data_IF_980553755293
#
_entry.id   IF_980553755293
#
_cell.length_a   1.000
_cell.length_b   1.000
_cell.length_c   1.000
_cell.angle_alpha   90.00
_cell.angle_beta   90.00
_cell.angle_gamma   90.00
#
_symmetry.space_group_name_H-M   'P 1'
#
loop_
_entity.id
_entity.type
_entity.pdbx_description
1 polymer ?
#
# COMPACT_ATOMS: atom_id res chain seq x y z
N UNK A 1 -142.21 30.95 -175.90
CA UNK A 1 -142.83 31.21 -174.69
C UNK A 1 -142.08 30.05 -173.32
N UNK A 2 -141.41 29.23 -173.97
CA UNK A 2 -141.35 28.04 -173.06
C UNK A 2 -139.45 27.88 -172.49
N UNK A 3 -138.32 28.39 -173.13
CA UNK A 3 -137.27 28.82 -172.53
C UNK A 3 -136.58 29.66 -171.14
N UNK A 4 -137.76 30.02 -170.98
CA UNK A 4 -137.57 30.72 -169.34
C UNK A 4 -137.51 30.36 -168.49
N UNK A 5 -139.21 29.47 -168.37
CA UNK A 5 -139.26 28.91 -167.31
C UNK A 5 -138.32 27.81 -167.00
N UNK A 6 -138.02 27.16 -167.93
CA UNK A 6 -136.68 25.97 -167.47
C UNK A 6 -135.61 25.79 -167.04
N UNK A 7 -134.97 27.44 -167.95
CA UNK A 7 -133.43 27.84 -166.92
C UNK A 7 -133.95 28.89 -165.32
N UNK A 8 -134.94 29.32 -164.87
CA UNK A 8 -135.26 30.12 -164.01
C UNK A 8 -135.31 28.49 -162.89
N UNK A 9 -135.77 26.95 -163.20
CA UNK A 9 -135.64 25.94 -162.55
C UNK A 9 -134.54 25.32 -162.31
N UNK A 10 -133.92 24.99 -163.64
CA UNK A 10 -132.42 25.34 -162.97
C UNK A 10 -131.71 25.87 -162.37
N UNK A 11 -131.88 26.93 -162.31
CA UNK A 11 -131.01 28.12 -161.45
C UNK A 11 -131.70 27.75 -160.04
N UNK A 12 -132.98 27.86 -159.74
CA UNK A 12 -133.27 27.01 -158.59
C UNK A 12 -132.53 25.78 -157.75
N UNK A 13 -132.89 24.50 -158.60
CA UNK A 13 -131.82 23.46 -158.69
C UNK A 13 -130.48 23.57 -158.46
N UNK A 14 -129.86 24.56 -158.70
CA UNK A 14 -128.37 24.86 -158.74
C UNK A 14 -128.39 25.81 -157.27
N UNK A 15 -128.99 26.44 -157.13
CA UNK A 15 -129.10 27.42 -155.53
C UNK A 15 -129.41 26.30 -154.89
N UNK A 16 -130.77 25.39 -154.69
CA UNK A 16 -130.73 24.44 -153.85
C UNK A 16 -129.54 23.03 -153.59
N UNK A 17 -129.24 22.84 -154.73
CA UNK A 17 -127.25 22.03 -154.31
C UNK A 17 -126.26 22.82 -153.93
N UNK A 18 -126.16 24.32 -154.31
CA UNK A 18 -125.23 25.23 -153.43
C UNK A 18 -125.49 25.01 -151.73
N UNK A 19 -127.11 25.21 -151.45
CA UNK A 19 -127.36 25.20 -150.21
C UNK A 19 -127.16 24.13 -149.77
N UNK A 20 -127.56 22.92 -150.20
CA UNK A 20 -126.98 21.76 -149.34
C UNK A 20 -125.53 21.33 -149.07
N UNK A 21 -124.67 21.44 -150.53
CA UNK A 21 -123.32 21.57 -150.49
C UNK A 21 -122.61 22.55 -148.90
N UNK A 22 -123.07 23.66 -148.83
CA UNK A 22 -123.00 24.87 -147.52
C UNK A 22 -123.52 23.93 -146.29
N UNK A 23 -124.81 23.56 -146.04
CA UNK A 23 -125.29 22.96 -144.89
C UNK A 23 -124.05 21.57 -144.59
N UNK A 24 -124.04 20.54 -145.50
CA UNK A 24 -123.20 19.62 -145.26
C UNK A 24 -121.89 20.01 -145.21
N UNK A 25 -121.29 21.51 -145.61
CA UNK A 25 -120.08 21.81 -145.11
C UNK A 25 -119.99 22.12 -143.86
N UNK A 26 -121.52 22.84 -143.55
CA UNK A 26 -121.08 23.45 -142.20
C UNK A 26 -121.36 22.16 -140.80
N UNK A 27 -122.30 21.40 -141.02
CA UNK A 27 -122.58 19.76 -140.37
C UNK A 27 -120.61 19.05 -140.20
N UNK A 28 -120.40 18.92 -141.05
CA UNK A 28 -119.00 18.74 -141.28
C UNK A 28 -117.70 19.28 -140.57
N UNK A 29 -117.82 21.00 -140.79
CA UNK A 29 -117.23 21.74 -139.67
C UNK A 29 -117.80 21.36 -138.39
N UNK A 30 -119.25 21.45 -138.12
CA UNK A 30 -119.71 21.51 -136.63
C UNK A 30 -118.74 20.24 -136.30
N UNK A 31 -119.37 19.04 -136.83
CA UNK A 31 -118.75 17.84 -136.49
C UNK A 31 -116.82 18.04 -136.25
N UNK A 32 -116.22 17.65 -136.59
CA UNK A 32 -115.04 18.58 -136.55
C UNK A 32 -114.76 18.95 -135.07
N UNK A 33 -115.23 19.92 -134.99
CA UNK A 33 -115.43 21.11 -134.01
C UNK A 33 -115.82 20.85 -132.67
N UNK A 34 -117.05 19.71 -132.56
CA UNK A 34 -117.29 18.74 -131.22
C UNK A 34 -115.97 17.65 -131.23
N UNK A 35 -115.86 17.25 -132.07
CA UNK A 35 -114.72 16.34 -132.05
C UNK A 35 -113.58 16.69 -131.57
N UNK A 36 -112.72 17.91 -131.73
CA UNK A 36 -111.94 18.69 -131.19
C UNK A 36 -112.43 19.58 -129.75
N UNK A 37 -113.51 19.90 -129.79
CA UNK A 37 -114.03 20.20 -128.42
C UNK A 37 -114.10 19.04 -127.15
N UNK A 38 -114.38 17.48 -127.93
CA UNK A 38 -114.07 16.54 -126.99
C UNK A 38 -112.75 15.81 -126.43
N UNK A 39 -111.74 15.89 -127.82
CA UNK A 39 -110.53 15.57 -127.74
C UNK A 39 -110.00 16.60 -126.60
N UNK A 40 -110.07 17.75 -126.40
CA UNK A 40 -109.40 19.15 -125.18
C UNK A 40 -110.09 18.64 -123.94
N UNK A 41 -111.47 18.21 -123.96
CA UNK A 41 -112.20 17.99 -122.88
C UNK A 41 -111.43 16.43 -122.26
N UNK A 42 -110.69 15.76 -123.11
CA UNK A 42 -110.16 14.75 -122.70
C UNK A 42 -108.89 15.09 -122.29
N UNK A 43 -107.92 15.91 -122.84
CA UNK A 43 -106.64 16.45 -122.29
C UNK A 43 -106.98 17.27 -121.29
N UNK A 44 -107.54 18.13 -120.82
CA UNK A 44 -108.00 18.49 -119.51
C UNK A 44 -108.05 18.06 -118.55
N UNK A 45 -109.19 16.81 -118.64
CA UNK A 45 -109.74 15.65 -117.55
C UNK A 45 -108.30 14.56 -117.25
N UNK A 46 -107.63 14.50 -118.31
CA UNK A 46 -106.06 13.87 -118.59
C UNK A 46 -104.84 15.00 -117.41
N UNK A 47 -104.87 16.21 -117.89
CA UNK A 47 -104.09 17.53 -117.37
C UNK A 47 -104.09 17.29 -115.71
N UNK A 48 -105.64 17.61 -115.37
CA UNK A 48 -105.90 17.60 -113.93
C UNK A 48 -105.74 16.26 -113.06
N UNK A 49 -106.25 14.84 -114.05
CA UNK A 49 -105.43 13.63 -113.51
C UNK A 49 -104.19 14.00 -112.84
N UNK A 50 -103.38 14.33 -114.06
CA UNK A 50 -102.17 14.67 -113.68
C UNK A 50 -101.53 15.51 -112.79
N UNK A 51 -102.17 16.58 -112.51
CA UNK A 51 -101.97 17.75 -111.55
C UNK A 51 -102.28 16.92 -109.91
N UNK A 52 -103.29 16.44 -109.96
CA UNK A 52 -104.00 15.75 -108.98
C UNK A 52 -103.26 14.85 -108.10
N UNK A 53 -102.46 14.02 -108.91
CA UNK A 53 -100.99 13.13 -108.60
C UNK A 53 -99.83 13.64 -108.30
N UNK A 54 -99.59 14.49 -108.96
CA UNK A 54 -98.67 15.34 -108.67
C UNK A 54 -98.77 16.36 -107.32
N UNK A 55 -99.63 17.12 -106.99
CA UNK A 55 -99.92 17.71 -105.70
C UNK A 55 -99.99 16.48 -104.84
N UNK A 56 -100.34 14.81 -104.62
CA UNK A 56 -100.53 13.92 -104.13
C UNK A 56 -99.16 13.77 -104.06
N UNK A 57 -98.07 13.76 -104.81
CA UNK A 57 -96.75 12.97 -104.74
C UNK A 57 -95.77 14.26 -103.60
N UNK A 58 -96.25 15.61 -104.31
CA UNK A 58 -95.58 16.75 -103.02
C UNK A 58 -96.25 16.66 -101.97
N UNK A 59 -97.18 16.25 -101.34
CA UNK A 59 -98.00 16.20 -100.36
C UNK A 59 -96.92 14.83 -99.29
N UNK A 60 -96.98 13.78 -100.04
CA UNK A 60 -96.31 12.74 -99.35
C UNK A 60 -95.10 13.48 -99.47
N UNK A 61 -94.08 13.77 -100.05
CA UNK A 61 -92.47 13.84 -100.30
C UNK A 61 -92.59 14.98 -99.40
N UNK A 62 -93.56 16.06 -98.77
CA UNK A 62 -93.13 17.11 -97.86
C UNK A 62 -93.38 16.71 -96.52
N UNK A 63 -94.29 15.30 -96.02
CA UNK A 63 -94.39 14.64 -95.47
C UNK A 63 -93.81 13.79 -94.76
N UNK A 64 -93.04 13.26 -96.22
CA UNK A 64 -91.32 12.37 -95.69
C UNK A 64 -90.44 13.36 -95.39
N UNK A 65 -90.24 14.42 -95.47
CA UNK A 65 -89.62 15.57 -95.22
C UNK A 65 -89.47 15.73 -94.22
N UNK A 66 -90.78 15.79 -93.59
CA UNK A 66 -90.92 16.51 -92.13
C UNK A 66 -90.52 15.52 -90.99
N UNK A 67 -90.93 13.94 -91.70
CA UNK A 67 -90.57 13.20 -90.86
C UNK A 67 -89.33 12.76 -90.12
N UNK A 68 -88.62 12.86 -91.76
CA UNK A 68 -86.87 12.67 -91.69
C UNK A 68 -86.54 13.60 -91.03
N UNK A 69 -86.49 15.43 -91.40
CA UNK A 69 -86.10 16.53 -90.38
C UNK A 69 -85.79 16.45 -88.81
N UNK A 70 -87.87 15.66 -88.20
CA UNK A 70 -87.94 15.03 -87.32
C UNK A 70 -86.92 13.92 -86.11
N UNK A 71 -86.52 13.20 -87.39
CA UNK A 71 -85.66 12.18 -87.10
C UNK A 71 -84.08 12.48 -86.71
N UNK A 72 -84.08 13.55 -87.79
CA UNK A 72 -82.06 14.32 -87.62
C UNK A 72 -82.77 14.66 -86.18
N UNK A 73 -83.36 15.78 -86.37
CA UNK A 73 -82.99 16.23 -84.76
C UNK A 73 -83.55 15.32 -83.70
N UNK A 74 -83.88 14.37 -83.73
CA UNK A 74 -84.16 13.15 -82.38
C UNK A 74 -82.35 13.03 -82.20
N UNK A 75 -81.77 12.24 -83.87
CA UNK A 75 -81.09 11.69 -83.71
C UNK A 75 -79.72 12.75 -83.09
N UNK A 76 -79.56 13.99 -83.77
CA UNK A 76 -78.49 15.61 -82.98
C UNK A 76 -78.69 15.29 -81.83
N UNK A 77 -80.05 15.51 -81.30
CA UNK A 77 -80.19 15.76 -79.40
C UNK A 77 -79.82 14.30 -79.00
N UNK A 78 -79.68 13.06 -79.25
CA UNK A 78 -78.89 12.13 -78.77
C UNK A 78 -77.67 12.47 -78.97
N UNK A 79 -76.72 12.50 -79.96
CA UNK A 79 -76.07 12.31 -80.16
C UNK A 79 -75.05 13.98 -79.00
N UNK A 80 -75.82 14.66 -78.94
CA UNK A 80 -75.48 16.05 -78.20
C UNK A 80 -75.45 15.61 -76.72
N UNK A 81 -76.35 14.72 -76.20
CA UNK A 81 -76.57 13.86 -74.79
C UNK A 81 -75.48 13.23 -74.69
N UNK A 82 -75.19 12.48 -75.39
CA UNK A 82 -74.05 11.18 -75.33
C UNK A 82 -72.29 11.89 -75.30
N UNK A 83 -72.86 13.07 -76.23
CA UNK A 83 -71.38 13.65 -75.78
C UNK A 83 -71.09 14.59 -74.22
N UNK A 84 -72.13 14.93 -73.78
CA UNK A 84 -72.02 15.63 -72.93
C UNK A 84 -71.78 14.41 -71.38
N UNK A 85 -72.55 13.24 -71.83
CA UNK A 85 -72.14 12.15 -70.72
C UNK A 85 -70.84 11.64 -70.40
N UNK A 86 -70.23 12.17 -72.07
CA UNK A 86 -69.34 11.02 -72.37
C UNK A 86 -68.07 11.94 -71.55
N UNK A 87 -68.38 13.51 -71.98
CA UNK A 87 -66.99 14.41 -71.04
C UNK A 87 -67.27 14.71 -69.71
N UNK A 88 -68.48 14.44 -69.18
CA UNK A 88 -69.08 14.22 -67.91
C UNK A 88 -68.21 13.47 -67.00
N UNK A 89 -68.15 12.12 -68.05
CA UNK A 89 -67.42 10.95 -67.11
C UNK A 89 -65.78 11.21 -67.26
N UNK A 90 -65.49 11.48 -68.69
CA UNK A 90 -64.27 12.17 -68.33
C UNK A 90 -63.56 12.64 -67.54
N UNK A 91 -64.39 13.99 -67.38
CA UNK A 91 -63.65 14.88 -66.16
C UNK A 91 -63.83 14.29 -64.78
N UNK A 92 -64.85 13.46 -64.41
CA UNK A 92 -64.65 12.79 -63.14
C UNK A 92 -63.38 11.54 -63.21
N UNK A 93 -63.36 10.98 -63.73
CA UNK A 93 -62.07 10.00 -63.99
C UNK A 93 -61.25 10.89 -63.81
N UNK A 94 -60.61 11.99 -64.74
CA UNK A 94 -59.70 12.83 -64.23
C UNK A 94 -59.48 13.59 -63.07
N UNK A 95 -60.36 14.14 -62.48
CA UNK A 95 -60.61 14.51 -61.51
C UNK A 95 -60.39 12.94 -59.94
N UNK A 96 -61.10 11.82 -59.63
CA UNK A 96 -60.61 10.74 -59.50
C UNK A 96 -59.08 10.48 -59.38
N UNK A 97 -58.92 10.78 -61.06
CA UNK A 97 -57.24 9.96 -61.04
C UNK A 97 -56.42 10.96 -60.13
N UNK A 98 -56.51 12.14 -60.34
CA UNK A 98 -55.92 13.61 -59.92
C UNK A 98 -56.00 13.14 -58.14
N UNK A 99 -57.23 13.19 -57.58
CA UNK A 99 -57.59 13.05 -56.13
C UNK A 99 -56.32 11.49 -55.64
N UNK A 100 -56.54 10.27 -56.57
CA UNK A 100 -55.68 9.29 -56.11
C UNK A 100 -54.10 9.38 -55.84
N UNK A 101 -53.58 10.04 -56.90
CA UNK A 101 -52.03 10.66 -57.26
C UNK A 101 -51.55 11.58 -56.29
N UNK A 102 -52.89 12.76 -55.68
CA UNK A 102 -52.90 13.63 -54.67
C UNK A 102 -52.65 12.31 -53.13
N UNK A 103 -53.45 11.96 -53.00
CA UNK A 103 -53.42 10.99 -51.68
C UNK A 103 -52.28 10.32 -51.62
N UNK A 104 -51.77 9.34 -52.88
CA UNK A 104 -50.93 8.66 -52.52
C UNK A 104 -49.79 10.09 -52.58
N UNK A 105 -49.24 10.67 -53.28
CA UNK A 105 -48.46 11.63 -52.59
C UNK A 105 -48.24 11.86 -51.47
N UNK A 106 -48.90 12.53 -50.80
CA UNK A 106 -49.31 12.83 -49.59
C UNK A 106 -48.97 11.41 -48.45
N UNK A 107 -49.57 10.58 -48.99
CA UNK A 107 -49.07 9.27 -47.92
C UNK A 107 -47.55 9.16 -48.12
N UNK A 108 -47.26 9.00 -49.20
CA UNK A 108 -45.51 8.86 -49.51
C UNK A 108 -44.29 9.75 -49.00
N UNK A 109 -45.16 10.88 -48.82
CA UNK A 109 -43.93 12.12 -48.47
C UNK A 109 -44.34 12.15 -46.61
N UNK A 110 -45.73 11.66 -45.91
CA UNK A 110 -45.73 11.73 -44.63
C UNK A 110 -45.03 10.48 -44.17
N UNK A 111 -45.06 9.35 -44.58
CA UNK A 111 -44.08 7.91 -44.35
C UNK A 111 -42.77 8.03 -44.66
N UNK A 112 -42.36 9.35 -45.47
CA UNK A 112 -40.82 9.48 -45.58
C UNK A 112 -40.48 10.52 -45.11
N UNK A 113 -41.09 11.33 -44.60
CA UNK A 113 -40.23 12.53 -43.85
C UNK A 113 -40.98 12.08 -41.93
N UNK A 114 -41.56 10.68 -41.90
CA UNK A 114 -41.95 9.79 -40.27
C UNK A 114 -40.96 9.30 -40.18
N UNK A 115 -40.37 8.61 -40.79
CA UNK A 115 -38.84 7.83 -40.84
C UNK A 115 -38.01 8.38 -40.88
N UNK A 116 -37.66 9.09 -42.00
CA UNK A 116 -36.64 9.97 -41.98
C UNK A 116 -36.44 10.32 -39.90
N UNK A 117 -37.40 10.98 -39.44
CA UNK A 117 -37.12 11.73 -38.33
C UNK A 117 -37.33 10.73 -37.45
N UNK A 118 -37.30 9.45 -37.68
CA UNK A 118 -37.20 8.29 -36.40
C UNK A 118 -35.98 8.13 -36.30
N UNK A 119 -35.38 7.80 -38.23
CA UNK A 119 -33.93 7.04 -37.81
C UNK A 119 -32.98 8.64 -37.68
N UNK A 120 -33.19 9.69 -37.84
CA UNK A 120 -32.35 10.74 -36.92
C UNK A 120 -32.69 11.07 -35.58
N UNK A 121 -33.74 10.66 -35.19
CA UNK A 121 -33.93 10.83 -33.37
C UNK A 121 -33.27 9.29 -32.80
N UNK A 122 -33.45 8.12 -33.39
CA UNK A 122 -32.99 7.19 -33.36
C UNK A 122 -31.57 7.05 -33.18
N UNK A 123 -30.90 7.88 -34.29
CA UNK A 123 -29.34 7.87 -34.28
C UNK A 123 -29.10 8.82 -33.17
N UNK A 124 -29.41 9.93 -33.44
CA UNK A 124 -29.02 10.97 -32.06
C UNK A 124 -29.04 10.60 -30.62
N UNK A 125 -29.89 9.74 -30.36
CA UNK A 125 -30.46 8.97 -28.94
C UNK A 125 -29.30 7.75 -28.73
N UNK A 126 -29.15 7.40 -29.69
CA UNK A 126 -27.68 6.16 -29.64
C UNK A 126 -26.60 6.26 -29.78
N UNK A 127 -26.09 7.98 -30.68
CA UNK A 127 -24.57 8.67 -30.26
C UNK A 127 -25.07 9.20 -28.57
N UNK A 128 -26.19 9.78 -28.12
CA UNK A 128 -26.08 10.53 -26.84
C UNK A 128 -25.95 9.20 -26.08
N UNK A 129 -26.15 8.19 -25.99
CA UNK A 129 -25.92 6.82 -24.98
C UNK A 129 -24.24 6.79 -25.34
N UNK A 130 -23.91 6.63 -26.16
CA UNK A 130 -22.16 6.13 -26.59
C UNK A 130 -21.30 7.57 -25.75
N UNK A 131 -21.86 8.53 -25.71
CA UNK A 131 -21.54 9.71 -25.03
C UNK A 131 -21.89 9.06 -23.71
N UNK A 132 -22.93 9.22 -23.38
CA UNK A 132 -23.21 9.21 -21.66
C UNK A 132 -21.81 8.06 -21.11
N UNK A 133 -21.79 6.98 -21.93
CA UNK A 133 -21.02 5.58 -21.81
C UNK A 133 -19.43 5.81 -21.55
N UNK A 134 -19.35 6.69 -22.58
CA UNK A 134 -17.69 6.90 -22.18
C UNK A 134 -17.54 8.14 -21.22
N UNK A 135 -18.20 9.10 -21.33
CA UNK A 135 -18.56 9.64 -20.11
C UNK A 135 -18.65 9.40 -18.65
N UNK A 136 -19.22 8.50 -18.42
CA UNK A 136 -19.35 7.74 -17.36
C UNK A 136 -17.86 6.68 -16.77
N UNK A 137 -17.41 6.01 -18.29
CA UNK A 137 -16.20 5.32 -18.05
C UNK A 137 -14.63 6.49 -17.78
N UNK A 138 -14.70 7.43 -18.24
CA UNK A 138 -13.89 8.41 -18.08
C UNK A 138 -14.32 8.95 -16.70
N UNK A 139 -15.41 9.11 -16.13
CA UNK A 139 -15.64 9.57 -14.50
C UNK A 139 -14.98 8.06 -13.78
N UNK A 140 -15.29 7.13 -13.54
CA UNK A 140 -14.79 5.60 -12.96
C UNK A 140 -13.49 5.92 -13.26
N UNK A 141 -12.45 5.81 -14.21
CA UNK A 141 -11.30 5.55 -14.54
C UNK A 141 -10.86 7.06 -13.75
N UNK A 142 -11.22 8.12 -13.82
CA UNK A 142 -10.76 9.35 -12.91
C UNK A 142 -10.89 8.93 -11.06
N UNK A 143 -11.99 8.84 -11.06
CA UNK A 143 -12.28 8.18 -9.63
C UNK A 143 -11.32 7.31 -9.10
N UNK A 144 -11.00 5.93 -9.91
CA UNK A 144 -10.28 5.25 -9.06
C UNK A 144 -8.51 5.46 -9.27
N UNK A 145 -8.35 6.63 -10.47
CA UNK A 145 -7.00 7.47 -10.20
C UNK A 145 -6.87 8.18 -9.14
N UNK A 146 -8.05 8.87 -8.66
CA UNK A 146 -7.76 9.59 -7.49
C UNK A 146 -7.46 9.35 -6.11
N UNK A 147 -8.70 8.17 -6.58
CA UNK A 147 -8.86 7.08 -5.23
C UNK A 147 -7.10 6.35 -4.51
N UNK A 148 -6.51 5.96 -5.70
CA UNK A 148 -5.56 5.04 -5.45
C UNK A 148 -4.57 6.19 -5.45
N UNK A 149 -4.40 7.07 -6.07
CA UNK A 149 -2.89 8.65 -5.85
C UNK A 149 -3.07 8.89 -4.23
N UNK A 150 -4.19 8.84 -3.87
CA UNK A 150 -4.62 9.86 -2.66
C UNK A 150 -4.53 8.20 -1.55
N UNK A 151 -4.98 7.06 -1.81
CA UNK A 151 -4.03 6.07 -1.13
C UNK A 151 -2.60 5.85 -1.26
N UNK A 152 -2.12 6.10 -1.95
CA UNK A 152 -0.49 6.05 -2.12
C UNK A 152 0.05 7.54 -1.52
N UNK A 153 -0.42 8.76 -1.66
CA UNK A 153 0.14 10.07 -1.15
C UNK A 153 -0.41 9.71 0.51
N UNK A 154 -1.53 9.38 1.48
CA UNK A 154 -1.70 8.87 2.91
C UNK A 154 -0.47 7.90 3.20
N UNK A 155 -0.36 6.70 2.37
CA UNK A 155 0.19 5.95 2.56
C UNK A 155 2.10 6.60 2.45
N UNK A 156 2.33 7.21 1.83
CA UNK A 156 3.75 7.58 1.75
C UNK A 156 3.83 8.90 2.79
N UNK A 157 2.68 10.08 3.38
CA UNK A 157 2.80 10.63 4.70
C UNK A 157 2.78 9.72 5.66
N UNK A 158 2.35 8.71 5.89
CA UNK A 158 2.08 7.88 7.36
C UNK A 158 3.67 7.17 7.23
N UNK A 159 4.12 6.66 6.34
CA UNK A 159 5.51 6.30 6.28
C UNK A 159 6.76 7.62 6.44
N UNK A 160 6.15 8.34 6.34
CA UNK A 160 7.19 9.52 6.65
C UNK A 160 7.00 10.13 8.08
N UNK A 161 5.82 10.43 8.58
CA UNK A 161 5.54 10.24 10.13
C UNK A 161 6.29 9.38 10.75
N UNK A 162 5.71 7.68 10.35
CA UNK A 162 6.53 6.64 11.29
C UNK A 162 8.31 6.66 10.86
N UNK A 163 8.54 6.92 10.19
CA UNK A 163 10.26 6.99 9.87
C UNK A 163 10.91 8.75 10.71
N UNK A 164 9.73 9.49 10.62
CA UNK A 164 10.45 10.50 11.73
C UNK A 164 9.98 10.36 13.39
N UNK A 165 9.51 9.97 13.14
CA UNK A 165 8.88 9.13 14.61
C UNK A 165 10.61 8.41 15.18
N UNK A 166 10.34 6.94 14.30
CA UNK A 166 11.35 6.37 14.92
C UNK A 166 12.99 6.87 14.51
N UNK A 167 12.83 7.80 13.66
CA UNK A 167 14.42 9.14 14.09
C UNK A 167 14.74 9.86 15.38
N UNK A 168 13.23 10.34 15.23
CA UNK A 168 12.83 10.84 16.81
C UNK A 168 13.59 10.33 18.15
N UNK A 169 12.70 9.04 17.80
CA UNK A 169 12.93 7.85 19.22
C UNK A 169 14.89 6.96 19.50
N UNK A 170 15.24 7.38 18.04
CA UNK A 170 16.69 6.43 18.02
C UNK A 170 17.35 7.84 18.52
N UNK A 171 17.29 8.83 18.21
CA UNK A 171 18.02 10.38 18.81
C UNK A 171 17.43 10.60 19.96
N UNK A 172 16.84 10.27 20.62
CA UNK A 172 16.56 10.45 22.04
C UNK A 172 16.96 9.17 23.14
N UNK A 173 17.22 8.06 21.89
CA UNK A 173 18.13 6.75 22.85
C UNK A 173 19.68 7.01 22.98
N UNK A 174 20.24 7.99 21.93
CA UNK A 174 21.18 8.11 21.82
C UNK A 174 21.79 9.34 22.43
N UNK A 175 21.14 10.37 22.74
CA UNK A 175 20.88 11.37 23.82
C UNK A 175 20.95 11.14 25.04
N UNK A 176 20.02 9.54 25.48
CA UNK A 176 19.93 9.42 26.98
C UNK A 176 21.64 8.20 27.06
N UNK A 177 21.66 7.74 26.38
CA UNK A 177 23.23 6.91 26.36
C UNK A 177 24.27 7.72 26.42
N UNK A 178 24.31 8.66 25.68
CA UNK A 178 25.46 9.83 25.67
C UNK A 178 25.47 10.59 27.12
N UNK A 179 24.44 10.82 27.59
CA UNK A 179 24.08 11.06 29.05
C UNK A 179 24.55 9.84 30.55
N UNK A 180 24.19 9.01 29.48
CA UNK A 180 24.98 7.93 31.02
C UNK A 180 26.27 7.74 30.79
N UNK A 181 26.66 7.70 29.43
CA UNK A 181 28.34 7.12 29.31
C UNK A 181 29.26 8.65 29.88
N UNK A 182 28.85 9.92 30.09
CA UNK A 182 29.15 11.33 30.48
C UNK A 182 29.25 10.83 32.42
N UNK A 183 27.73 10.73 32.32
CA UNK A 183 27.72 10.29 34.09
C UNK A 183 28.46 9.06 34.32
N UNK A 184 29.26 7.80 33.71
CA UNK A 184 30.12 7.16 34.06
C UNK A 184 31.17 7.16 34.49
N UNK A 185 31.72 7.84 33.17
CA UNK A 185 33.08 8.91 33.05
C UNK A 185 33.48 9.56 33.85
N UNK A 186 32.53 10.31 34.47
CA UNK A 186 32.49 11.21 35.69
C UNK A 186 32.62 10.49 36.79
N UNK A 187 31.68 9.21 37.08
CA UNK A 187 31.89 8.23 38.02
C UNK A 187 33.72 7.77 38.31
N UNK A 188 34.35 7.10 37.03
CA UNK A 188 35.35 6.73 36.98
C UNK A 188 36.28 7.54 36.93
N UNK A 189 36.41 8.98 36.48
CA UNK A 189 37.34 9.79 37.25
C UNK A 189 37.36 10.21 38.48
N UNK A 190 36.28 10.45 39.17
CA UNK A 190 36.19 10.70 40.50
C UNK A 190 36.98 9.16 41.77
N UNK A 191 36.52 8.00 40.88
CA UNK A 191 37.07 7.09 41.85
C UNK A 191 38.52 6.87 41.31
N UNK A 192 38.63 7.08 40.12
CA UNK A 192 40.72 7.16 39.82
C UNK A 192 40.79 8.34 40.36
N UNK A 193 40.46 9.26 40.98
CA UNK A 193 41.10 10.29 41.95
C UNK A 193 41.29 9.78 43.13
N UNK A 194 40.67 9.53 44.07
CA UNK A 194 40.20 8.66 45.27
C UNK A 194 41.49 7.66 45.33
N UNK A 195 41.47 7.23 44.40
CA UNK A 195 42.61 5.52 44.03
C UNK A 195 43.37 6.22 44.36
N UNK A 196 44.57 7.14 43.24
CA UNK A 196 45.31 7.51 43.59
C UNK A 196 46.06 8.57 44.61
N UNK A 197 44.88 9.59 45.30
CA UNK A 197 44.88 10.20 46.62
C UNK A 197 45.14 8.89 48.13
N UNK A 198 44.22 7.50 48.09
CA UNK A 198 44.66 6.67 48.38
C UNK A 198 46.00 5.67 48.58
N UNK A 199 46.65 5.78 47.39
CA UNK A 199 47.76 5.06 47.06
C UNK A 199 48.97 6.19 47.76
N UNK A 200 48.64 7.59 46.99
CA UNK A 200 49.61 8.26 47.49
C UNK A 200 49.89 8.21 49.48
N UNK A 201 48.66 8.22 50.08
CA UNK A 201 47.85 8.15 51.55
C UNK A 201 49.17 7.11 51.97
N UNK A 202 49.27 6.02 51.11
CA UNK A 202 49.84 4.63 51.49
C UNK A 202 51.56 4.56 51.67
N UNK A 203 51.72 5.23 50.48
CA UNK A 203 53.27 5.39 49.96
C UNK A 203 53.67 6.56 51.32
N UNK A 204 52.83 7.51 51.88
CA UNK A 204 53.37 8.46 52.32
C UNK A 204 53.32 7.76 54.19
N UNK A 205 52.12 6.78 54.19
CA UNK A 205 52.63 5.71 55.70
C UNK A 205 53.39 4.70 55.48
N UNK A 206 53.55 3.95 54.33
CA UNK A 206 55.14 3.43 53.96
C UNK A 206 56.13 4.09 54.44
N UNK A 207 56.57 5.35 54.18
CA UNK A 207 57.83 5.96 53.83
C UNK A 207 58.02 6.64 55.76
N UNK A 208 56.73 6.98 56.43
CA UNK A 208 56.60 7.31 57.34
C UNK A 208 57.27 5.93 58.34
N UNK A 209 56.73 4.61 58.06
CA UNK A 209 56.83 3.35 59.13
C UNK A 209 58.20 2.84 58.74
N UNK A 210 58.98 3.28 57.52
CA UNK A 210 60.29 2.96 57.26
C UNK A 210 61.00 4.12 57.91
N UNK A 211 60.74 4.91 58.26
CA UNK A 211 61.75 5.90 58.98
C UNK A 211 61.42 6.17 60.40
N UNK A 212 60.48 5.62 61.10
CA UNK A 212 60.36 4.89 61.97
C UNK A 212 60.95 3.69 62.36
N UNK A 213 61.31 2.91 62.14
CA UNK A 213 62.16 1.66 62.05
C UNK A 213 63.65 2.02 61.97
N UNK A 214 63.87 2.93 60.82
CA UNK A 214 65.42 3.26 61.13
C UNK A 214 65.74 4.13 62.30
N UNK A 215 64.71 5.20 62.58
CA UNK A 215 65.01 5.66 63.96
C UNK A 215 65.26 4.75 64.96
N UNK A 216 63.78 3.52 65.50
CA UNK A 216 64.12 2.76 66.46
C UNK A 216 65.54 1.71 65.98
N UNK A 217 65.94 1.90 64.91
CA UNK A 217 67.16 0.75 64.73
C UNK A 217 68.56 1.52 65.15
N UNK A 218 68.47 2.68 64.77
CA UNK A 218 69.45 3.42 65.46
C UNK A 218 69.74 3.78 66.67
N UNK A 219 68.65 3.97 67.34
CA UNK A 219 67.90 3.73 68.83
C UNK A 219 68.74 2.04 69.56
N UNK A 220 68.57 1.58 69.05
CA UNK A 220 68.71 0.07 69.20
C UNK A 220 70.36 -0.29 69.04
N UNK A 221 70.86 0.50 67.99
CA UNK A 221 72.64 0.61 67.75
C UNK A 221 73.04 0.65 69.27
N UNK A 222 72.63 2.81 69.12
CA UNK A 222 73.27 3.60 70.40
C UNK A 222 73.03 2.89 71.70
N UNK A 223 72.04 2.13 72.28
CA UNK A 223 71.44 1.47 72.88
C UNK A 223 72.66 0.36 73.17
N UNK A 224 72.73 -0.82 72.58
CA UNK A 224 74.07 -1.83 71.82
C UNK A 224 75.36 -1.24 72.53
N UNK A 225 75.39 -0.19 71.87
CA UNK A 225 76.92 0.54 72.10
C UNK A 225 77.13 1.31 73.44
N UNK A 226 76.01 2.21 73.94
CA UNK A 226 76.28 2.41 75.51
C UNK A 226 76.52 0.89 76.22
N UNK A 227 75.57 -0.20 76.05
CA UNK A 227 75.16 -1.57 76.82
C UNK A 227 77.52 -1.78 76.31
N UNK A 228 77.59 -2.04 75.47
CA UNK A 228 79.41 -2.02 75.38
C UNK A 228 80.35 -1.66 75.82
N UNK A 229 80.19 -0.09 75.76
CA UNK A 229 81.10 0.57 76.85
C UNK A 229 80.65 0.42 78.05
N UNK A 230 79.33 0.30 78.73
CA UNK A 230 79.35 -0.31 80.20
C UNK A 230 80.24 -1.38 80.42
N UNK A 231 80.12 -2.46 79.50
CA UNK A 231 80.37 -3.83 79.89
C UNK A 231 81.75 -3.63 79.64
N UNK A 232 82.50 -3.23 78.83
CA UNK A 232 84.29 -2.32 78.88
C UNK A 232 84.40 -2.00 80.06
N UNK A 233 83.77 -0.82 80.59
CA UNK A 233 84.33 -0.39 82.25
C UNK A 233 84.16 -1.22 82.65
N UNK A 234 83.22 -2.35 82.92
CA UNK A 234 82.62 -2.88 84.17
C UNK A 234 83.92 -3.99 83.84
N UNK A 235 84.70 -4.63 82.91
CA UNK A 235 85.54 -5.10 82.54
C UNK A 235 87.05 -4.49 82.92
N UNK A 236 87.52 -3.62 83.03
CA UNK A 236 88.62 -2.71 83.34
C UNK A 236 88.30 -2.48 84.83
N UNK A 237 87.30 -2.37 85.59
CA UNK A 237 87.15 -2.17 86.77
C UNK A 237 87.67 -3.52 87.50
N UNK A 238 87.16 -4.68 86.61
CA UNK A 238 87.50 -5.99 87.19
C UNK A 238 88.68 -6.59 86.65
N UNK A 239 90.00 -6.12 86.08
CA UNK A 239 91.02 -5.63 85.74
C UNK A 239 91.57 -5.17 87.08
N UNK A 240 91.65 -4.02 86.78
CA UNK A 240 92.08 -2.68 88.16
C UNK A 240 91.89 -3.98 89.70
N UNK A 241 90.62 -4.43 89.61
CA UNK A 241 90.64 -5.27 91.26
C UNK A 241 91.62 -6.48 91.31
N UNK A 242 91.57 -6.99 89.93
CA UNK A 242 92.48 -8.14 90.06
C UNK A 242 94.01 -7.34 90.26
N UNK A 243 94.18 -6.64 89.72
CA UNK A 243 95.55 -5.75 90.08
C UNK A 243 95.63 -5.34 91.27
N UNK A 244 94.84 -4.74 91.68
CA UNK A 244 95.05 -4.77 93.31
C UNK A 244 95.21 -5.76 94.17
N UNK A 245 94.27 -6.62 93.74
CA UNK A 245 94.25 -7.86 94.18
C UNK A 245 95.89 -8.91 94.86
N UNK A 246 96.42 -8.57 93.03
CA UNK A 246 98.00 -9.53 92.92
C UNK A 246 98.57 -8.44 93.84
N UNK A 247 98.64 -7.12 94.00
CA UNK A 247 99.58 -5.91 94.83
C UNK A 247 99.31 -6.26 95.98
N UNK A 248 98.03 -6.56 96.85
CA UNK A 248 97.13 -7.02 97.74
C UNK A 248 98.33 -8.58 98.65
N UNK A 249 98.22 -9.14 97.73
CA UNK A 249 98.76 -10.57 97.75
C UNK A 249 100.61 -10.10 97.62
N UNK A 250 100.93 -9.53 97.32
CA UNK A 250 101.94 -9.28 97.54
C UNK A 250 102.52 -8.64 98.71
N UNK A 251 101.82 -7.79 99.03
CA UNK A 251 101.92 -7.00 100.54
C UNK A 251 101.77 -7.92 101.61
N UNK A 252 100.79 -8.88 101.42
CA UNK A 252 100.75 -9.78 102.36
C UNK A 252 101.85 -10.77 102.69
N UNK A 253 102.11 -10.99 101.38
CA UNK A 253 103.47 -11.83 101.52
C UNK A 253 105.22 -11.37 102.32
N UNK A 254 104.86 -9.83 102.27
CA UNK A 254 105.81 -8.73 101.99
C UNK A 254 105.36 -9.07 103.40
N UNK A 255 104.57 -8.64 103.91
CA UNK A 255 104.08 -8.84 105.90
C UNK A 255 104.53 -9.99 106.32
N UNK A 256 104.11 -11.24 105.51
CA UNK A 256 104.34 -12.77 105.91
C UNK A 256 105.80 -12.22 106.38
N UNK A 257 106.73 -12.26 105.39
CA UNK A 257 107.99 -12.40 105.26
C UNK A 257 108.81 -11.08 106.47
N UNK A 258 108.14 -9.95 106.85
CA UNK A 258 108.63 -9.40 107.49
C UNK A 258 108.06 -9.84 109.02
N UNK A 259 106.87 -10.62 109.39
CA UNK A 259 106.72 -11.36 110.58
C UNK A 259 107.39 -12.47 110.84
N UNK A 260 107.93 -13.41 109.87
CA UNK A 260 108.52 -13.88 109.78
C UNK A 260 110.36 -13.72 110.33
N UNK A 261 110.60 -12.41 109.46
CA UNK A 261 111.88 -11.96 110.02
C UNK A 261 111.93 -11.19 111.53
N UNK A 262 110.99 -11.10 111.76
CA UNK A 262 110.56 -10.77 113.36
C UNK A 262 110.37 -11.77 114.40
N UNK A 263 110.38 -13.13 113.97
CA UNK A 263 109.90 -14.27 114.22
C UNK A 263 111.68 -14.84 114.90
N UNK A 264 112.35 -14.25 113.78
CA UNK A 264 113.40 -14.94 113.92
C UNK A 264 114.34 -14.15 114.89
N UNK A 265 114.02 -12.74 114.81
CA UNK A 265 114.64 -12.05 115.39
C UNK A 265 114.53 -12.12 116.80
N UNK A 266 112.88 -12.85 117.49
CA UNK A 266 112.13 -12.93 118.54
C UNK A 266 113.14 -13.94 119.21
N UNK A 267 113.18 -15.19 117.88
CA UNK A 267 113.97 -16.57 118.88
C UNK A 267 115.10 -16.13 118.90
N UNK A 268 115.93 -15.03 118.09
CA UNK A 268 117.27 -14.71 118.64
C UNK A 268 117.60 -14.21 120.27
N UNK A 269 116.36 -13.05 120.14
CA UNK A 269 116.43 -12.36 121.40
C UNK A 269 115.79 -12.93 122.99
N UNK A 270 115.61 -14.36 122.48
CA UNK A 270 114.87 -15.06 123.94
C UNK A 270 113.62 -14.53 124.39
N UNK A 271 112.59 -13.67 123.67
CA UNK A 271 111.52 -13.55 123.91
C UNK A 271 110.69 -14.97 124.13
N UNK A 272 109.82 -15.12 125.29
CA UNK A 272 109.12 -16.45 125.25
C UNK A 272 107.78 -16.16 124.46
N UNK A 273 107.04 -16.87 123.48
CA UNK A 273 105.76 -16.87 122.50
C UNK A 273 104.84 -16.38 123.52
N UNK A 274 103.67 -15.03 123.18
CA UNK A 274 102.73 -15.06 124.12
C UNK A 274 101.68 -15.35 122.42
N UNK A 275 100.64 -15.61 123.18
CA UNK A 275 99.88 -16.16 121.65
C UNK A 275 98.40 -15.00 122.22
N UNK A 276 98.23 -15.31 120.54
CA UNK A 276 96.69 -15.48 120.43
C UNK A 276 95.80 -14.22 120.51
N UNK A 277 94.78 -13.76 119.41
CA UNK A 277 93.48 -13.00 119.47
C UNK A 277 93.14 -12.88 117.97
N UNK A 278 92.39 -14.09 117.45
CA UNK A 278 91.06 -14.45 117.07
C UNK A 278 89.90 -13.32 117.24
N UNK A 279 89.43 -13.30 117.07
CA UNK A 279 88.01 -13.01 116.92
C UNK A 279 87.82 -11.27 116.77
N UNK A 280 86.70 -10.39 115.76
CA UNK A 280 85.23 -10.88 116.14
C UNK A 280 85.04 -10.13 114.92
N UNK A 281 83.80 -10.35 114.57
CA UNK A 281 82.59 -10.27 114.32
C UNK A 281 81.80 -8.55 114.44
N UNK A 282 81.15 -8.35 113.38
CA UNK A 282 79.69 -8.48 112.92
C UNK A 282 78.83 -7.53 112.12
N UNK A 283 78.08 -8.25 111.70
CA UNK A 283 76.22 -7.47 111.60
C UNK A 283 76.11 -6.39 110.41
N UNK A 284 75.31 -6.15 109.45
CA UNK A 284 73.81 -6.20 109.56
C UNK A 284 73.56 -5.82 107.86
N UNK A 285 73.05 -7.60 107.19
CA UNK A 285 72.23 -7.31 107.66
C UNK A 285 71.12 -6.48 107.38
N UNK A 286 70.50 -6.63 106.00
CA UNK A 286 69.04 -5.76 105.52
C UNK A 286 69.17 -4.98 104.23
N UNK A 287 68.43 -5.33 102.99
CA UNK A 287 67.30 -5.71 103.01
C UNK A 287 66.67 -5.63 101.19
N UNK A 288 66.36 -6.14 100.46
CA UNK A 288 65.90 -6.24 98.89
C UNK A 288 65.05 -7.23 98.48
N UNK A 289 64.40 -7.65 98.69
CA UNK A 289 63.74 -8.81 98.24
C UNK A 289 62.76 -8.86 96.83
N UNK A 290 63.37 -9.96 95.80
CA UNK A 290 61.49 -10.18 94.79
C UNK A 290 62.21 -8.88 93.89
N UNK A 291 61.76 -9.48 92.60
CA UNK A 291 60.96 -10.22 91.69
C UNK A 291 61.63 -9.91 90.47
N UNK A 292 61.36 -12.03 90.18
CA UNK A 292 61.94 -12.40 88.71
C UNK A 292 60.96 -12.20 87.80
N UNK A 293 61.77 -11.96 86.29
CA UNK A 293 61.06 -12.86 85.29
C UNK A 293 62.13 -13.21 84.00
N UNK A 294 61.65 -14.14 83.97
CA UNK A 294 62.33 -15.21 83.16
C UNK A 294 61.86 -15.20 81.34
N UNK A 295 62.62 -15.31 80.36
CA UNK A 295 61.90 -15.10 79.32
C UNK A 295 61.93 -16.69 78.59
N UNK A 296 61.43 -17.25 77.64
CA UNK A 296 61.23 -17.29 76.52
C UNK A 296 59.69 -17.96 76.06
N UNK A 297 59.52 -18.50 75.05
CA UNK A 297 59.92 -18.36 73.46
C UNK A 297 59.22 -18.94 72.61
N UNK A 298 58.45 -18.46 71.92
CA UNK A 298 58.00 -19.20 70.60
C UNK A 298 57.91 -20.65 70.16
N UNK A 299 56.60 -21.51 69.71
CA UNK A 299 56.94 -22.15 69.05
C UNK A 299 55.54 -22.03 67.49
N UNK A 300 56.21 -22.67 66.57
CA UNK A 300 55.77 -21.89 64.87
C UNK A 300 55.71 -23.70 64.78
N UNK A 301 54.46 -24.68 64.01
CA UNK A 301 54.49 -25.61 63.89
C UNK A 301 53.41 -25.55 62.69
N UNK A 302 54.11 -26.09 61.21
CA UNK A 302 53.05 -26.14 60.39
C UNK A 302 52.12 -27.10 59.67
N UNK A 303 51.51 -26.51 58.77
CA UNK A 303 50.20 -27.35 58.36
C UNK A 303 50.48 -27.61 56.69
N UNK A 304 50.59 -28.63 56.39
CA UNK A 304 50.57 -29.19 55.74
C UNK A 304 49.25 -28.87 54.01
N UNK A 305 49.73 -28.72 52.95
CA UNK A 305 48.68 -28.31 52.05
C UNK A 305 47.32 -29.01 52.17
N UNK A 306 46.56 -29.02 52.21
CA UNK A 306 45.04 -29.75 51.64
C UNK A 306 44.67 -28.35 50.69
N UNK A 307 44.79 -28.95 49.51
CA UNK A 307 43.54 -27.81 48.36
C UNK A 307 42.07 -27.93 48.52
N UNK A 308 41.49 -27.35 49.60
CA UNK A 308 40.12 -27.60 49.51
C UNK A 308 39.94 -26.74 48.31
N UNK A 309 39.14 -27.38 47.29
CA UNK A 309 38.23 -26.52 45.90
C UNK A 309 37.25 -25.98 46.18
N UNK A 310 36.95 -24.96 45.98
CA UNK A 310 36.17 -23.84 46.38
C UNK A 310 35.53 -23.89 45.28
N UNK A 311 33.97 -24.34 44.20
CA UNK A 311 33.38 -24.21 43.49
C UNK A 311 32.22 -23.59 43.91
N UNK A 312 32.43 -22.34 43.09
CA UNK A 312 31.00 -20.94 43.32
C UNK A 312 30.14 -21.29 41.97
N UNK A 313 29.30 -21.72 42.23
CA UNK A 313 28.33 -21.48 40.49
C UNK A 313 27.46 -20.38 41.18
N UNK A 314 27.43 -19.37 40.53
CA UNK A 314 26.53 -18.13 40.38
C UNK A 314 25.91 -18.17 39.45
N UNK A 315 24.27 -18.32 39.41
CA UNK A 315 23.59 -18.37 38.40
C UNK A 315 22.50 -17.34 38.32
N UNK A 316 22.12 -16.41 37.07
CA UNK A 316 21.35 -15.50 36.85
C UNK A 316 20.17 -16.07 35.80
N UNK A 317 19.23 -16.47 36.01
CA UNK A 317 17.92 -16.82 35.13
C UNK A 317 17.16 -18.21 35.70
N UNK A 318 16.48 -18.96 35.19
CA UNK A 318 15.96 -19.79 35.17
C UNK A 318 16.43 -21.43 34.49
N UNK A 319 17.73 -21.61 34.59
CA UNK A 319 18.57 -22.31 34.17
C UNK A 319 19.86 -22.24 34.73
N UNK A 320 20.32 -23.59 35.58
CA UNK A 320 21.63 -23.23 36.52
C UNK A 320 22.51 -24.30 36.05
N UNK A 321 23.77 -23.95 36.54
CA UNK A 321 24.47 -25.02 36.45
C UNK A 321 24.65 -25.60 37.51
N UNK A 322 24.30 -26.86 37.41
CA UNK A 322 23.81 -28.04 38.89
C UNK A 322 25.20 -29.12 39.20
N UNK A 323 26.11 -28.93 37.81
CA UNK A 323 27.41 -29.51 38.08
C UNK A 323 28.30 -29.53 37.37
N UNK A 324 29.87 -29.61 37.67
CA UNK A 324 30.59 -29.00 36.68
C UNK A 324 31.85 -30.41 36.95
N UNK A 325 32.47 -31.00 36.15
CA UNK A 325 32.83 -32.08 35.85
C UNK A 325 34.81 -31.44 36.53
N UNK A 326 35.18 -32.10 37.24
CA UNK A 326 36.63 -32.07 37.49
C UNK A 326 37.72 -32.21 36.83
N UNK A 327 37.26 -33.12 35.38
CA UNK A 327 38.47 -32.78 34.56
C UNK A 327 37.84 -32.30 33.19
N UNK A 328 36.80 -31.29 33.57
CA UNK A 328 36.12 -30.46 32.94
C UNK A 328 35.26 -31.18 31.70
N UNK A 329 35.33 -32.50 31.96
CA UNK A 329 34.53 -33.28 30.02
C UNK A 329 33.17 -32.72 29.94
N UNK A 330 32.65 -32.78 31.07
CA UNK A 330 31.04 -32.21 31.03
C UNK A 330 31.13 -31.24 32.11
N UNK A 331 29.63 -30.62 31.89
CA UNK A 331 28.86 -29.48 32.40
C UNK A 331 27.21 -30.30 32.53
N UNK A 332 26.55 -30.10 33.65
CA UNK A 332 25.19 -30.30 34.01
C UNK A 332 24.46 -29.26 34.36
N UNK A 333 23.30 -28.90 33.09
CA UNK A 333 22.18 -27.92 33.47
C UNK A 333 21.19 -28.22 34.33
N UNK A 334 20.89 -27.59 35.05
CA UNK A 334 19.02 -27.96 35.55
C UNK A 334 18.41 -26.76 35.04
N UNK A 335 17.38 -26.96 34.42
CA UNK A 335 16.22 -25.49 34.76
C UNK A 335 15.29 -26.05 35.95
N UNK A 336 15.71 -24.64 36.94
CA UNK A 336 14.92 -24.12 38.11
C UNK A 336 13.50 -23.87 37.91
N UNK A 337 12.55 -23.83 36.78
CA UNK A 337 11.82 -23.21 36.75
C UNK A 337 10.74 -24.09 36.96
N UNK A 338 9.39 -23.62 37.06
CA UNK A 338 8.06 -24.57 36.36
C UNK A 338 7.87 -24.81 34.75
N UNK A 339 8.50 -23.83 34.13
CA UNK A 339 8.44 -23.44 32.67
C UNK A 339 9.70 -24.42 32.19
N UNK A 340 9.51 -24.79 30.75
CA UNK A 340 10.07 -25.35 29.46
C UNK A 340 10.84 -24.28 29.20
N UNK A 341 12.43 -24.14 29.06
CA UNK A 341 13.20 -23.09 29.21
C UNK A 341 13.80 -23.78 27.39
N UNK A 342 13.54 -22.84 26.31
CA UNK A 342 14.22 -23.43 25.20
C UNK A 342 15.82 -22.36 25.20
N UNK A 343 16.67 -23.48 25.03
CA UNK A 343 18.27 -23.06 25.04
C UNK A 343 18.51 -22.96 23.53
N UNK A 344 17.36 -22.62 22.30
CA UNK A 344 18.31 -21.93 21.32
C UNK A 344 18.42 -21.42 21.30
N UNK A 345 20.02 -21.37 20.44
CA UNK A 345 20.95 -20.27 20.05
C UNK A 345 22.06 -19.98 21.40
N UNK A 346 21.77 -20.90 22.53
CA UNK A 346 22.59 -20.62 23.47
C UNK A 346 23.87 -21.69 23.80
N UNK A 347 24.82 -20.36 24.06
CA UNK A 347 26.09 -21.56 24.27
C UNK A 347 27.20 -21.72 25.51
N UNK A 348 27.82 -22.58 25.71
CA UNK A 348 28.47 -22.99 26.74
C UNK A 348 29.85 -22.56 26.65
N UNK A 349 30.94 -22.19 27.46
CA UNK A 349 31.68 -21.66 26.88
C UNK A 349 32.62 -22.05 28.35
N UNK A 350 33.42 -23.12 27.80
CA UNK A 350 34.59 -23.54 28.79
C UNK A 350 35.95 -22.77 28.63
N UNK A 351 36.62 -22.21 29.22
CA UNK A 351 38.02 -21.46 29.47
C UNK A 351 38.59 -22.14 30.82
N UNK A 352 40.05 -22.87 30.53
CA UNK A 352 41.15 -23.27 31.39
C UNK A 352 42.10 -22.57 31.45
N UNK A 353 41.91 -21.47 32.10
CA UNK A 353 43.58 -20.34 32.12
C UNK A 353 43.26 -19.62 31.04
N UNK A 354 44.29 -19.56 30.69
CA UNK A 354 44.38 -18.78 29.23
C UNK A 354 44.49 -19.12 27.85
N UNK A 355 44.30 -20.40 27.96
CA UNK A 355 44.10 -21.23 27.05
C UNK A 355 42.47 -20.68 26.06
N UNK A 356 42.62 -20.97 24.83
CA UNK A 356 41.52 -20.45 23.66
C UNK A 356 40.11 -21.59 24.02
N UNK A 357 38.81 -20.62 24.45
CA UNK A 357 37.69 -21.04 24.89
C UNK A 357 37.06 -22.38 24.08
N UNK A 358 36.57 -23.09 24.53
CA UNK A 358 35.83 -24.52 24.05
C UNK A 358 34.57 -23.73 24.30
N UNK A 359 33.69 -24.00 22.76
CA UNK A 359 32.18 -23.60 22.86
C UNK A 359 31.40 -24.74 22.38
N UNK A 360 30.66 -25.15 23.36
CA UNK A 360 29.10 -25.65 22.66
C UNK A 360 27.86 -25.05 22.40
N UNK A 361 27.74 -24.86 20.99
CA UNK A 361 26.11 -24.39 20.70
C UNK A 361 25.34 -25.36 20.68
N UNK A 362 24.11 -25.19 21.48
CA UNK A 362 22.85 -25.65 21.34
C UNK A 362 22.25 -25.37 19.99
N UNK A 363 21.65 -26.85 19.60
CA UNK A 363 20.80 -26.88 18.14
C UNK A 363 19.82 -25.80 18.75
N UNK A 364 18.65 -25.00 17.35
CA UNK A 364 17.97 -24.31 17.33
C UNK A 364 16.59 -24.81 17.85
N UNK A 365 16.61 -26.33 18.09
CA UNK A 365 15.28 -26.82 18.73
C UNK A 365 15.29 -27.43 20.21
N UNK A 366 16.81 -26.74 21.20
CA UNK A 366 16.83 -27.72 22.48
C UNK A 366 15.90 -27.04 23.27
N UNK A 367 15.16 -27.76 23.68
CA UNK A 367 14.34 -27.53 25.27
C UNK A 367 14.50 -28.10 26.03
N UNK A 368 15.27 -27.49 27.28
CA UNK A 368 15.02 -28.11 28.89
C UNK A 368 13.84 -27.92 29.26
N UNK A 369 13.46 -29.40 29.89
CA UNK A 369 12.13 -29.48 29.94
C UNK A 369 11.80 -28.56 32.02
N UNK A 370 11.11 -28.29 32.50
CA UNK A 370 10.55 -27.63 33.81
C UNK A 370 11.36 -29.15 34.57
N UNK A 371 12.25 -28.61 35.65
CA UNK A 371 12.84 -29.44 36.51
C UNK A 371 13.83 -29.84 36.40
N UNK A 372 13.81 -30.04 34.78
CA UNK A 372 14.84 -31.48 33.99
C UNK A 372 16.24 -31.00 34.38
N UNK A 373 17.29 -32.11 33.96
CA UNK A 373 18.75 -31.83 34.22
C UNK A 373 19.14 -32.17 32.49
N UNK A 374 20.26 -31.31 32.23
CA UNK A 374 20.95 -32.08 30.91
C UNK A 374 22.53 -31.91 30.73
N UNK A 375 23.30 -33.41 30.76
CA UNK A 375 24.54 -32.94 30.21
C UNK A 375 24.90 -32.69 29.42
N UNK A 376 25.65 -31.73 29.17
CA UNK A 376 26.55 -31.52 28.15
C UNK A 376 28.20 -31.85 27.97
N UNK A 377 28.64 -32.40 27.04
CA UNK A 377 30.00 -32.86 27.18
C UNK A 377 30.91 -31.35 26.25
N UNK A 378 31.30 -31.21 27.06
CA UNK A 378 32.25 -30.02 26.46
C UNK A 378 34.01 -30.07 26.78
#
# INVERSE_FOLDING_TARGET
RNKKKEADLLAAQARLKDLEALLNSKDAALSTALGEKRNLEGEVRDLKGQLAKLEGSLADAKKQLQDEMLRRVDAENRNQTLREELEFQKNIYSEELRETRRRHETRLVEIDSGHQRDFESKLSNALQDLRSQHEGQISLYKEELEKTYNAKLENAKLSAERNSSMVGEAHEEIQQSRIRIDSLSAQLSQLQKQLAAKEAKLRDLEDSLSRERDSNRRAMTEKDREMAEMRARMQQQLDEYQELLDIKLALDMEIHAYRKLLEGEEERLRLSPSPSGQKRTSRTAHSGAHTSSSSKKRRMEGETKISSYNQHARTTGKVAVEEVDLEGKFVRLKNKSNEDQSLGNWQIKRQIGEEKPLIYRFPPRTTLKAGQTMTVSV
#
